data_IF_313010580949
#
_entry.id   IF_313010580949
#
_cell.length_a   1.000
_cell.length_b   1.000
_cell.length_c   1.000
_cell.angle_alpha   90.00
_cell.angle_beta   90.00
_cell.angle_gamma   90.00
#
_symmetry.space_group_name_H-M   'P 1'
#
loop_
_entity.id
_entity.type
_entity.pdbx_description
1 polymer ?
#
# COMPACT_ATOMS: atom_id res chain seq x y z
N UNK A 1 -49.65 -48.54 -31.06
CA UNK A 1 -49.15 -49.45 -31.64
C UNK A 1 -47.05 -49.55 -31.86
N UNK A 2 -46.85 -48.28 -31.44
CA UNK A 2 -45.07 -48.45 -30.96
C UNK A 2 -44.87 -49.05 -29.74
N UNK A 3 -45.75 -48.82 -28.50
CA UNK A 3 -44.89 -49.29 -27.03
C UNK A 3 -45.36 -50.86 -27.38
N UNK A 4 -45.91 -51.59 -28.23
CA UNK A 4 -46.10 -53.23 -28.51
C UNK A 4 -44.93 -53.50 -28.88
N UNK A 5 -44.31 -52.65 -30.11
CA UNK A 5 -43.00 -52.71 -30.99
C UNK A 5 -41.94 -52.98 -30.10
N UNK A 6 -41.76 -52.33 -28.92
CA UNK A 6 -40.66 -51.83 -28.31
C UNK A 6 -40.88 -52.50 -26.73
N UNK A 7 -41.83 -53.22 -26.48
CA UNK A 7 -42.37 -54.38 -25.15
C UNK A 7 -40.76 -55.10 -24.78
N UNK A 8 -39.85 -55.64 -25.73
CA UNK A 8 -39.00 -56.05 -25.70
C UNK A 8 -37.61 -55.02 -25.27
N UNK A 9 -37.74 -54.10 -25.52
CA UNK A 9 -36.97 -53.16 -25.54
C UNK A 9 -36.93 -52.15 -23.93
N UNK A 10 -38.54 -52.38 -23.26
CA UNK A 10 -38.17 -51.63 -22.26
C UNK A 10 -38.91 -52.64 -20.95
N UNK A 11 -38.05 -53.37 -20.35
CA UNK A 11 -38.26 -54.27 -19.70
C UNK A 11 -37.91 -55.72 -20.05
N UNK A 12 -37.71 -55.91 -21.56
CA UNK A 12 -37.03 -57.35 -21.74
C UNK A 12 -36.02 -58.20 -21.85
N UNK A 13 -35.31 -58.81 -23.23
CA UNK A 13 -34.08 -59.37 -23.80
C UNK A 13 -33.39 -58.30 -24.63
N UNK A 14 -33.40 -57.32 -24.80
CA UNK A 14 -32.32 -56.64 -25.31
C UNK A 14 -31.60 -55.82 -25.01
N UNK A 15 -30.75 -55.64 -25.23
CA UNK A 15 -29.86 -54.17 -24.43
C UNK A 15 -30.21 -52.75 -25.90
N UNK A 16 -30.96 -52.27 -24.53
CA UNK A 16 -31.54 -51.07 -25.27
C UNK A 16 -30.99 -49.38 -24.17
N UNK A 17 -30.77 -48.81 -25.77
CA UNK A 17 -30.10 -47.59 -25.04
C UNK A 17 -30.88 -46.25 -25.73
N UNK A 18 -31.28 -44.93 -25.07
CA UNK A 18 -32.24 -44.31 -25.07
C UNK A 18 -31.18 -42.99 -25.51
N UNK A 19 -31.87 -42.27 -26.56
CA UNK A 19 -30.99 -41.03 -26.75
C UNK A 19 -31.96 -39.52 -26.36
N UNK A 20 -31.76 -38.99 -25.24
CA UNK A 20 -32.48 -37.86 -25.44
C UNK A 20 -31.84 -36.52 -25.78
N UNK A 21 -32.53 -35.96 -26.87
CA UNK A 21 -31.92 -34.80 -27.72
C UNK A 21 -32.92 -33.77 -27.20
N UNK A 22 -31.53 -32.70 -26.55
CA UNK A 22 -32.58 -31.05 -25.89
C UNK A 22 -31.42 -30.02 -26.81
N UNK A 23 -32.34 -29.09 -26.24
CA UNK A 23 -32.18 -27.71 -27.04
C UNK A 23 -31.21 -26.78 -25.86
N UNK A 24 -30.40 -25.94 -25.96
CA UNK A 24 -29.51 -25.33 -25.07
C UNK A 24 -30.45 -23.60 -24.55
N UNK A 25 -31.14 -23.53 -25.90
CA UNK A 25 -31.96 -22.19 -25.87
C UNK A 25 -32.91 -22.24 -24.57
N UNK A 26 -32.81 -20.88 -23.85
CA UNK A 26 -33.73 -20.67 -22.85
C UNK A 26 -35.28 -20.84 -22.91
N UNK A 27 -35.68 -20.60 -24.41
CA UNK A 27 -37.17 -20.76 -24.50
C UNK A 27 -37.89 -22.30 -24.16
N UNK A 28 -36.59 -23.51 -24.55
CA UNK A 28 -37.22 -24.75 -24.27
C UNK A 28 -36.59 -25.01 -22.95
N UNK A 29 -36.43 -24.46 -22.38
CA UNK A 29 -36.07 -24.67 -20.78
C UNK A 29 -37.33 -26.02 -20.43
N UNK A 30 -38.31 -25.94 -20.42
CA UNK A 30 -39.20 -26.30 -20.06
C UNK A 30 -39.76 -27.74 -20.33
N UNK A 31 -39.68 -28.20 -21.76
CA UNK A 31 -39.24 -29.27 -22.66
C UNK A 31 -37.97 -29.98 -22.36
N UNK A 32 -37.03 -29.20 -22.00
CA UNK A 32 -35.53 -29.50 -21.31
C UNK A 32 -36.07 -30.49 -20.63
N UNK A 33 -36.34 -29.59 -19.66
CA UNK A 33 -36.59 -30.52 -18.19
C UNK A 33 -37.66 -31.98 -18.05
N UNK A 34 -38.77 -31.79 -18.91
CA UNK A 34 -39.65 -33.16 -19.38
C UNK A 34 -39.04 -34.12 -20.16
N UNK A 35 -37.99 -33.47 -21.15
CA UNK A 35 -37.17 -34.68 -21.85
C UNK A 35 -35.97 -35.20 -20.59
N UNK A 36 -35.80 -34.60 -19.78
CA UNK A 36 -34.56 -35.04 -18.95
C UNK A 36 -35.08 -35.67 -17.99
N UNK A 37 -36.55 -35.69 -17.43
CA UNK A 37 -37.28 -36.11 -16.76
C UNK A 37 -37.82 -37.54 -17.05
N UNK A 38 -38.03 -37.27 -18.54
CA UNK A 38 -38.32 -38.81 -18.59
C UNK A 38 -36.92 -39.66 -19.18
N UNK A 39 -35.87 -39.09 -19.50
CA UNK A 39 -34.60 -40.14 -19.81
C UNK A 39 -34.50 -40.69 -18.24
N UNK A 40 -34.84 -39.36 -16.96
CA UNK A 40 -34.02 -40.39 -15.56
C UNK A 40 -35.39 -41.49 -15.35
N UNK A 41 -35.77 -41.56 -16.01
CA UNK A 41 -37.10 -42.91 -15.09
C UNK A 41 -36.82 -43.69 -15.99
N UNK A 42 -36.14 -43.73 -17.67
CA UNK A 42 -35.80 -44.86 -18.58
C UNK A 42 -34.62 -45.57 -18.21
N UNK A 43 -33.82 -44.58 -17.48
CA UNK A 43 -32.09 -45.21 -17.29
C UNK A 43 -33.09 -46.17 -16.07
N UNK A 44 -33.73 -46.17 -15.44
CA UNK A 44 -33.93 -47.04 -13.96
C UNK A 44 -34.51 -48.17 -14.52
N UNK A 45 -35.18 -48.28 -16.12
CA UNK A 45 -35.95 -49.61 -16.67
C UNK A 45 -34.35 -50.67 -16.48
N UNK A 46 -34.75 -51.73 -15.79
CA UNK A 46 -33.67 -52.96 -16.15
C UNK A 46 -34.10 -54.02 -17.25
N UNK A 47 -33.43 -54.54 -18.45
CA UNK A 47 -33.33 -55.43 -18.81
C UNK A 47 -32.88 -56.27 -18.49
N UNK A 48 -32.76 -57.73 -18.95
CA UNK A 48 -32.23 -58.86 -18.59
C UNK A 48 -31.67 -59.53 -20.13
N UNK A 49 -30.42 -58.87 -20.53
CA UNK A 49 -30.14 -59.08 -22.13
C UNK A 49 -29.67 -60.53 -22.01
N UNK A 50 -30.50 -61.24 -22.93
CA UNK A 50 -29.97 -62.85 -23.19
C UNK A 50 -29.13 -63.01 -24.52
N UNK A 51 -28.19 -63.44 -24.84
CA UNK A 51 -27.44 -63.92 -26.09
C UNK A 51 -28.76 -65.44 -26.47
N UNK A 52 -29.48 -64.85 -27.58
CA UNK A 52 -29.98 -65.67 -28.50
C UNK A 52 -29.18 -66.49 -29.04
N UNK A 53 -28.76 -67.58 -28.17
CA UNK A 53 -27.92 -68.49 -28.75
C UNK A 53 -29.41 -69.85 -29.43
N UNK A 54 -28.86 -69.71 -31.04
CA UNK A 54 -29.36 -71.11 -31.43
C UNK A 54 -28.62 -71.98 -30.92
N UNK A 55 -28.53 -72.78 -30.08
CA UNK A 55 -28.09 -74.35 -29.52
C UNK A 55 -29.30 -75.64 -30.53
N UNK A 56 -28.63 -75.45 -31.57
CA UNK A 56 -28.45 -76.80 -32.14
C UNK A 56 -27.88 -77.89 -31.64
N UNK A 57 -29.77 -78.80 -31.71
CA UNK A 57 -29.55 -80.14 -31.09
C UNK A 57 -27.72 -80.97 -30.98
N UNK A 58 -27.54 -80.56 -32.38
CA UNK A 58 -25.59 -81.28 -32.80
C UNK A 58 -24.75 -80.73 -31.85
N UNK A 59 -24.89 -79.54 -31.69
CA UNK A 59 -23.76 -78.69 -30.72
C UNK A 59 -23.89 -79.52 -29.45
N UNK A 60 -25.68 -79.49 -28.75
CA UNK A 60 -25.68 -80.35 -27.59
C UNK A 60 -24.88 -81.36 -27.19
N UNK A 61 -25.38 -82.29 -28.09
CA UNK A 61 -24.84 -83.72 -28.30
C UNK A 61 -23.61 -83.70 -28.23
N UNK A 62 -22.82 -83.08 -28.91
CA UNK A 62 -21.26 -82.84 -29.17
C UNK A 62 -21.01 -82.57 -27.86
N UNK A 63 -21.22 -81.49 -27.08
CA UNK A 63 -20.54 -80.97 -25.75
C UNK A 63 -21.08 -82.64 -24.62
N UNK A 64 -22.32 -83.20 -25.00
CA UNK A 64 -22.41 -84.20 -23.81
C UNK A 64 -21.56 -85.25 -24.20
N UNK A 65 -21.18 -85.85 -25.36
CA UNK A 65 -20.59 -86.88 -25.79
C UNK A 65 -18.75 -86.64 -25.16
N UNK A 66 -18.17 -85.65 -25.67
CA UNK A 66 -16.86 -84.78 -24.62
C UNK A 66 -17.07 -84.91 -23.33
N UNK A 67 -18.06 -84.70 -22.71
CA UNK A 67 -18.17 -84.55 -21.17
C UNK A 67 -18.70 -86.04 -20.93
N UNK A 68 -19.15 -86.86 -21.26
CA UNK A 68 -19.18 -88.38 -21.22
C UNK A 68 -17.73 -89.02 -21.55
N UNK A 69 -16.66 -88.49 -22.28
CA UNK A 69 -15.35 -89.17 -22.39
C UNK A 69 -14.19 -88.18 -21.92
N UNK A 70 -14.69 -87.12 -21.42
CA UNK A 70 -14.09 -86.59 -20.22
C UNK A 70 -14.36 -87.41 -18.75
N UNK A 71 -15.59 -87.51 -18.48
CA UNK A 71 -15.51 -88.50 -16.95
C UNK A 71 -15.05 -90.04 -17.13
N UNK A 72 -15.26 -90.52 -18.25
CA UNK A 72 -14.79 -91.80 -18.74
C UNK A 72 -12.99 -91.75 -18.30
N UNK A 73 -12.50 -90.88 -18.42
CA UNK A 73 -10.97 -91.02 -18.43
C UNK A 73 -10.56 -90.46 -16.84
N UNK A 74 -11.69 -89.43 -16.07
CA UNK A 74 -11.51 -88.94 -14.90
C UNK A 74 -11.98 -90.49 -13.88
N UNK A 75 -12.61 -91.39 -14.03
CA UNK A 75 -12.75 -92.66 -13.45
C UNK A 75 -11.47 -93.52 -13.74
N UNK A 76 -11.31 -93.58 -14.82
CA UNK A 76 -9.97 -94.81 -14.87
C UNK A 76 -8.87 -94.40 -13.96
N UNK A 77 -8.44 -92.89 -14.03
CA UNK A 77 -7.50 -92.62 -13.53
C UNK A 77 -7.88 -92.52 -11.86
N UNK A 78 -9.26 -92.50 -11.67
CA UNK A 78 -9.50 -92.59 -10.02
C UNK A 78 -9.34 -94.11 -9.56
N UNK A 79 -8.86 -94.95 -10.59
CA UNK A 79 -8.78 -96.39 -10.30
C UNK A 79 -7.38 -96.68 -10.07
N UNK A 80 -6.94 -96.23 -11.11
CA UNK A 80 -5.43 -96.85 -11.00
C UNK A 80 -4.31 -95.96 -9.64
N UNK A 81 -4.90 -94.96 -8.69
CA UNK A 81 -4.72 -94.63 -7.62
C UNK A 81 -2.85 -94.21 -7.66
N UNK A 82 -1.62 -93.81 -8.73
CA UNK A 82 -0.89 -92.99 -8.41
C UNK A 82 -0.42 -92.47 -9.82
N UNK A 83 -0.47 -91.44 -9.80
CA UNK A 83 0.27 -90.75 -10.97
C UNK A 83 -0.73 -89.78 -11.67
N UNK A 84 -0.76 -88.21 -11.57
CA UNK A 84 -1.24 -86.89 -12.34
C UNK A 84 -0.71 -87.28 -13.59
N UNK A 85 -1.93 -88.54 -14.80
CA UNK A 85 -1.20 -88.38 -15.85
C UNK A 85 -2.07 -87.06 -16.68
N UNK A 86 -1.22 -86.27 -17.31
CA UNK A 86 -1.38 -85.08 -17.81
C UNK A 86 -1.04 -85.41 -19.36
N UNK A 87 -1.79 -85.78 -20.72
CA UNK A 87 -1.55 -85.79 -21.92
C UNK A 87 -0.11 -84.44 -22.11
N UNK A 88 0.98 -84.96 -22.86
CA UNK A 88 2.14 -84.47 -23.39
C UNK A 88 1.65 -83.08 -23.23
N UNK A 89 0.55 -82.69 -24.37
CA UNK A 89 -0.41 -81.98 -25.18
C UNK A 89 -0.96 -80.82 -23.85
N UNK A 90 -1.27 -81.69 -22.86
CA UNK A 90 -2.07 -80.40 -21.54
C UNK A 90 -0.67 -79.98 -20.64
N UNK A 91 0.38 -80.57 -20.98
CA UNK A 91 1.96 -80.38 -19.95
C UNK A 91 2.44 -79.42 -20.77
N UNK A 92 2.50 -79.26 -22.20
CA UNK A 92 2.60 -78.25 -22.69
C UNK A 92 2.50 -77.11 -22.74
N UNK A 93 0.63 -77.34 -22.90
CA UNK A 93 -0.15 -76.23 -22.74
C UNK A 93 0.11 -75.23 -21.25
N UNK A 94 -0.11 -76.20 -20.13
CA UNK A 94 0.29 -75.61 -18.91
C UNK A 94 1.60 -75.21 -18.63
N UNK A 95 2.43 -75.29 -19.01
CA UNK A 95 3.97 -74.96 -19.35
C UNK A 95 3.55 -73.62 -19.69
N UNK A 96 3.41 -73.69 -21.08
CA UNK A 96 3.16 -72.24 -21.90
C UNK A 96 2.46 -71.19 -20.97
N UNK A 97 1.29 -71.94 -20.73
CA UNK A 97 0.70 -70.97 -19.41
C UNK A 97 1.50 -70.14 -18.31
N UNK A 98 2.31 -70.75 -17.47
CA UNK A 98 2.85 -70.76 -16.76
C UNK A 98 4.07 -69.84 -16.89
N UNK A 99 4.70 -70.01 -17.96
CA UNK A 99 5.55 -68.80 -18.85
C UNK A 99 5.34 -67.50 -19.33
N UNK A 100 3.80 -67.56 -19.46
CA UNK A 100 2.77 -66.57 -20.11
C UNK A 100 2.98 -65.58 -18.74
N UNK A 101 2.40 -66.43 -17.52
CA UNK A 101 1.89 -65.91 -16.34
C UNK A 101 3.14 -64.81 -15.77
N UNK A 102 4.24 -66.21 -15.66
CA UNK A 102 5.47 -65.27 -15.00
C UNK A 102 6.00 -64.42 -15.83
N UNK A 103 6.28 -64.31 -17.06
CA UNK A 103 6.64 -62.80 -18.18
C UNK A 103 5.64 -61.41 -17.20
N UNK A 104 4.06 -62.11 -17.41
CA UNK A 104 3.17 -60.94 -16.81
C UNK A 104 3.57 -60.36 -15.62
N UNK A 105 3.96 -61.39 -14.70
CA UNK A 105 3.92 -61.11 -13.44
C UNK A 105 5.53 -59.58 -12.99
N UNK A 106 6.45 -60.31 -14.07
CA UNK A 106 7.60 -59.55 -14.52
C UNK A 106 7.31 -57.95 -14.73
N UNK A 107 6.50 -57.85 -15.91
CA UNK A 107 6.01 -56.64 -16.49
C UNK A 107 5.30 -55.86 -15.36
N UNK A 108 4.00 -56.47 -14.35
CA UNK A 108 4.25 -55.60 -13.28
C UNK A 108 4.28 -55.47 -12.18
N UNK A 109 5.48 -56.03 -11.66
CA UNK A 109 6.46 -55.72 -10.88
C UNK A 109 7.28 -54.76 -11.23
N UNK A 110 7.75 -55.01 -12.70
CA UNK A 110 8.09 -53.36 -13.33
C UNK A 110 7.60 -51.90 -12.95
N UNK A 111 6.25 -52.02 -13.59
CA UNK A 111 5.35 -51.35 -13.67
C UNK A 111 4.85 -50.52 -12.54
N UNK A 112 4.88 -51.29 -11.20
CA UNK A 112 4.85 -50.91 -9.78
C UNK A 112 5.89 -50.30 -9.13
N UNK A 113 6.98 -50.74 -9.67
CA UNK A 113 8.23 -50.41 -8.89
C UNK A 113 8.27 -48.85 -10.10
N UNK A 114 7.90 -48.65 -11.19
CA UNK A 114 7.57 -47.39 -11.81
C UNK A 114 6.57 -46.16 -11.19
N UNK A 115 5.80 -46.99 -10.84
CA UNK A 115 4.67 -46.18 -10.07
C UNK A 115 5.26 -45.30 -8.76
N UNK A 116 5.71 -46.17 -8.25
CA UNK A 116 6.13 -46.02 -6.43
C UNK A 116 7.25 -44.91 -6.85
N UNK A 117 8.24 -44.98 -7.75
CA UNK A 117 8.87 -44.00 -7.88
C UNK A 117 8.37 -42.57 -8.63
N UNK A 118 6.80 -42.67 -9.00
CA UNK A 118 6.63 -41.25 -9.49
C UNK A 118 6.03 -40.81 -8.56
N UNK A 119 5.31 -41.77 -7.73
CA UNK A 119 4.43 -41.40 -6.31
C UNK A 119 5.36 -40.76 -5.48
N UNK A 120 6.32 -41.35 -4.90
CA UNK A 120 7.75 -40.92 -4.15
C UNK A 120 8.10 -39.23 -5.01
N UNK A 121 8.37 -39.36 -6.10
CA UNK A 121 8.72 -37.96 -6.59
C UNK A 121 7.47 -36.79 -5.88
N UNK A 122 6.26 -37.20 -6.84
CA UNK A 122 4.78 -36.33 -6.58
C UNK A 122 5.00 -36.23 -5.18
N UNK A 123 5.27 -37.04 -3.68
CA UNK A 123 5.06 -36.61 -2.14
C UNK A 123 6.21 -35.91 -2.09
N UNK A 124 7.30 -35.81 -2.38
CA UNK A 124 8.47 -35.08 -2.17
C UNK A 124 8.38 -33.75 -2.28
N UNK A 125 7.58 -33.64 -3.67
CA UNK A 125 7.31 -32.10 -4.48
C UNK A 125 6.33 -31.19 -3.67
N UNK A 126 5.12 -32.16 -3.26
CA UNK A 126 4.01 -31.94 -2.50
C UNK A 126 4.70 -31.51 -1.01
N UNK A 127 5.68 -32.07 -0.82
CA UNK A 127 6.03 -31.81 0.85
C UNK A 127 6.77 -30.67 0.44
N UNK A 128 7.93 -30.00 -0.46
CA UNK A 128 8.27 -28.99 -0.70
C UNK A 128 7.42 -27.86 -0.47
N UNK A 129 6.42 -27.72 -1.56
CA UNK A 129 5.66 -26.59 -2.16
C UNK A 129 4.69 -26.58 -0.77
N UNK A 130 4.31 -27.75 -0.07
CA UNK A 130 3.81 -27.45 1.37
C UNK A 130 4.46 -26.22 2.32
N UNK A 131 5.96 -26.78 2.45
CA UNK A 131 6.42 -26.28 3.34
C UNK A 131 6.53 -24.38 2.67
N UNK A 132 6.94 -24.18 1.55
CA UNK A 132 7.30 -22.61 0.93
C UNK A 132 5.75 -22.47 0.88
N UNK A 133 4.65 -22.84 0.82
CA UNK A 133 2.99 -22.36 1.37
C UNK A 133 3.38 -21.32 2.59
N UNK A 134 3.28 -22.69 3.51
CA UNK A 134 3.10 -22.19 4.98
C UNK A 134 4.15 -21.05 5.08
N UNK A 135 5.21 -20.73 4.43
CA UNK A 135 6.49 -20.07 5.01
C UNK A 135 5.99 -18.62 4.17
N UNK A 136 5.80 -19.06 2.96
CA UNK A 136 5.25 -17.35 2.37
C UNK A 136 4.05 -16.40 3.57
N UNK A 137 2.65 -18.18 3.79
CA UNK A 137 1.68 -17.02 4.56
C UNK A 137 2.33 -16.55 5.81
N UNK A 138 3.42 -17.04 6.33
CA UNK A 138 4.10 -16.21 7.68
C UNK A 138 4.84 -15.44 7.06
N UNK A 139 5.25 -15.31 6.11
CA UNK A 139 5.87 -13.97 5.50
C UNK A 139 5.30 -13.13 5.38
N UNK A 140 4.15 -13.20 4.62
CA UNK A 140 2.83 -12.17 4.35
C UNK A 140 2.40 -11.53 5.44
N UNK A 141 2.08 -12.44 6.99
CA UNK A 141 1.36 -11.97 8.09
C UNK A 141 2.42 -11.03 8.67
N UNK A 142 3.87 -11.25 8.75
CA UNK A 142 4.65 -10.29 9.29
C UNK A 142 4.81 -9.01 8.72
N UNK A 143 4.48 -9.42 7.37
CA UNK A 143 4.78 -7.54 6.20
C UNK A 143 3.27 -7.03 6.42
N UNK A 144 2.69 -7.64 6.80
CA UNK A 144 0.84 -7.06 6.69
C UNK A 144 0.98 -6.34 8.26
N UNK A 145 2.05 -7.13 9.24
CA UNK A 145 1.74 -5.98 10.79
C UNK A 145 2.49 -4.66 10.82
N UNK A 146 3.86 -5.30 9.83
CA UNK A 146 4.77 -3.90 9.65
C UNK A 146 4.63 -2.85 8.82
N UNK A 147 3.37 -3.55 7.90
CA UNK A 147 2.43 -2.58 7.15
C UNK A 147 1.53 -1.79 8.32
N UNK A 148 1.11 -2.24 9.17
CA UNK A 148 0.06 -1.77 9.67
C UNK A 148 0.74 -0.71 10.86
N UNK A 149 1.83 -0.70 11.24
CA UNK A 149 2.35 -0.41 12.03
C UNK A 149 3.41 0.79 11.40
N UNK A 150 3.67 0.94 10.04
CA UNK A 150 4.40 1.70 9.39
C UNK A 150 3.51 3.18 9.23
N UNK A 151 1.80 2.59 8.73
CA UNK A 151 0.90 3.12 8.42
C UNK A 151 0.43 4.13 9.96
N UNK A 152 0.40 3.26 10.85
CA UNK A 152 0.53 4.33 12.35
C UNK A 152 1.14 5.23 12.31
N UNK A 153 2.67 4.84 12.06
CA UNK A 153 3.58 5.95 12.65
C UNK A 153 3.74 6.99 11.39
N UNK A 154 3.33 6.69 10.12
CA UNK A 154 2.92 8.12 8.95
C UNK A 154 1.70 8.71 9.53
N UNK A 155 0.77 8.26 9.78
CA UNK A 155 -0.46 8.84 10.87
C UNK A 155 0.33 9.97 11.40
N UNK A 156 0.98 9.10 12.78
CA UNK A 156 1.41 10.15 13.83
C UNK A 156 2.33 11.59 13.27
N UNK A 157 3.09 11.07 12.48
CA UNK A 157 4.00 11.84 11.94
C UNK A 157 3.52 12.90 11.14
N UNK A 158 2.43 12.94 10.45
CA UNK A 158 1.48 13.75 10.05
C UNK A 158 1.15 15.06 10.81
N UNK A 159 0.33 14.48 11.72
CA UNK A 159 -0.22 15.51 12.86
C UNK A 159 1.28 16.13 13.63
N UNK A 160 1.92 15.21 13.56
CA UNK A 160 3.19 16.11 14.37
C UNK A 160 3.81 17.55 13.56
N UNK A 161 3.90 17.35 12.16
CA UNK A 161 4.19 18.11 10.99
C UNK A 161 2.78 19.11 11.02
N UNK A 162 1.57 18.87 11.27
CA UNK A 162 0.89 20.13 11.02
C UNK A 162 0.78 20.85 12.31
N UNK A 163 1.17 20.63 13.03
CA UNK A 163 1.40 21.03 14.59
C UNK A 163 2.70 22.19 14.36
N UNK A 164 3.70 21.14 14.03
CA UNK A 164 4.74 22.08 13.65
C UNK A 164 4.58 23.27 12.66
N UNK A 165 4.09 23.12 11.48
CA UNK A 165 3.73 24.29 10.02
C UNK A 165 2.71 24.95 11.45
N UNK A 166 2.01 24.92 11.90
CA UNK A 166 1.44 26.02 12.67
C UNK A 166 2.01 26.66 13.54
N UNK A 167 3.33 26.26 14.35
CA UNK A 167 3.67 26.69 15.57
C UNK A 167 4.48 27.82 14.73
N UNK A 168 5.26 27.49 13.32
CA UNK A 168 6.00 28.32 12.41
C UNK A 168 5.33 29.35 11.96
N UNK A 169 4.20 29.29 11.22
CA UNK A 169 3.22 29.97 10.64
C UNK A 169 2.97 31.30 11.79
N UNK A 170 2.51 30.76 13.12
CA UNK A 170 2.75 31.58 14.40
C UNK A 170 3.62 32.63 14.67
N UNK A 171 4.70 31.59 15.10
CA UNK A 171 6.34 32.57 15.41
C UNK A 171 6.65 33.28 14.06
N UNK A 172 6.17 33.10 12.80
CA UNK A 172 6.84 33.78 11.91
C UNK A 172 5.86 35.14 12.04
N UNK A 173 4.83 34.77 12.16
CA UNK A 173 3.65 36.48 13.13
C UNK A 173 4.25 37.36 13.81
N UNK A 174 4.83 36.34 15.10
CA UNK A 174 5.03 37.38 15.87
C UNK A 174 6.44 38.19 15.90
N UNK A 175 7.45 37.24 15.09
CA UNK A 175 8.72 38.11 14.66
C UNK A 175 8.23 38.90 13.83
N UNK A 176 7.44 39.11 12.40
CA UNK A 176 7.22 40.29 11.69
C UNK A 176 6.21 41.49 12.71
N UNK A 177 5.71 41.35 13.45
CA UNK A 177 5.08 42.08 14.61
C UNK A 177 6.24 42.91 15.20
N UNK A 178 6.85 42.10 15.84
CA UNK A 178 8.30 42.37 17.06
C UNK A 178 9.26 43.57 15.88
N UNK A 179 9.53 42.91 14.73
CA UNK A 179 10.31 43.54 13.80
C UNK A 179 9.59 44.83 13.11
N UNK A 180 8.26 44.50 13.05
CA UNK A 180 7.70 46.22 12.95
C UNK A 180 7.54 47.26 13.74
N UNK A 181 7.12 46.66 15.07
CA UNK A 181 7.61 47.59 16.22
C UNK A 181 9.09 48.45 16.91
N UNK A 182 10.07 46.99 16.18
CA UNK A 182 11.70 47.47 16.59
C UNK A 182 12.07 48.70 15.56
N UNK A 183 11.52 48.45 14.44
CA UNK A 183 11.59 49.14 13.17
C UNK A 183 10.93 50.95 13.79
N UNK A 184 9.79 50.92 13.86
CA UNK A 184 8.90 51.63 14.23
C UNK A 184 9.30 52.80 15.85
N UNK A 185 10.64 51.62 16.51
CA UNK A 185 11.14 52.65 17.89
C UNK A 185 12.33 53.12 17.04
N UNK A 186 13.22 52.32 15.97
CA UNK A 186 14.30 52.82 15.90
C UNK A 186 14.19 54.26 15.29
N UNK A 187 13.12 54.31 14.07
CA UNK A 187 12.92 55.89 13.27
C UNK A 187 12.53 56.43 14.88
N UNK A 188 11.54 56.16 15.47
CA UNK A 188 11.26 57.49 16.97
C UNK A 188 12.55 57.42 17.02
N UNK A 189 13.71 56.77 17.49
CA UNK A 189 14.80 57.28 18.48
C UNK A 189 16.16 58.39 17.82
N UNK A 190 15.78 57.76 15.60
CA UNK A 190 16.37 58.55 15.14
C UNK A 190 15.43 59.90 14.61
N UNK A 191 14.42 59.99 14.85
CA UNK A 191 14.00 61.44 14.46
C UNK A 191 14.08 62.29 15.75
N UNK A 192 13.77 61.64 17.06
CA UNK A 192 14.32 62.35 18.74
C UNK A 192 16.20 62.59 18.72
N UNK A 193 16.96 61.80 18.17
CA UNK A 193 18.24 62.07 18.24
C UNK A 193 18.25 63.16 17.16
N UNK A 194 17.68 63.43 16.17
CA UNK A 194 17.74 64.56 15.18
C UNK A 194 17.43 65.78 15.35
N UNK A 195 16.43 65.52 16.56
CA UNK A 195 15.32 66.74 17.31
C UNK A 195 16.64 67.54 18.57
N UNK A 196 17.00 66.64 19.35
CA UNK A 196 17.61 67.04 20.01
C UNK A 196 19.04 67.40 19.46
N UNK A 197 19.70 66.74 18.52
CA UNK A 197 20.76 67.40 17.69
C UNK A 197 20.78 68.99 17.53
N UNK A 198 19.58 68.81 16.82
CA UNK A 198 19.24 70.67 15.97
C UNK A 198 18.13 71.90 17.36
N UNK A 199 17.84 70.93 18.46
CA UNK A 199 18.11 71.99 19.61
C UNK A 199 18.97 72.58 20.13
N UNK A 200 20.69 71.54 20.63
CA UNK A 200 21.97 71.86 20.55
C UNK A 200 22.43 72.53 19.75
N UNK A 201 22.48 72.75 18.57
CA UNK A 201 22.55 73.80 17.28
C UNK A 201 21.65 74.97 17.61
N UNK A 202 20.65 74.92 17.84
CA UNK A 202 19.66 76.37 18.15
C UNK A 202 20.45 76.75 19.56
N UNK A 203 20.97 76.10 21.14
CA UNK A 203 21.31 76.76 21.94
C UNK A 203 22.72 77.38 21.70
N UNK A 204 23.32 76.48 21.07
CA UNK A 204 24.86 76.94 20.33
C UNK A 204 24.99 78.42 19.79
N UNK A 205 24.34 78.48 19.01
CA UNK A 205 23.45 80.02 18.61
C UNK A 205 23.07 80.85 18.64
N UNK A 206 22.08 80.54 19.94
CA UNK A 206 21.51 81.50 20.59
C UNK A 206 22.69 81.97 21.98
N UNK A 207 23.85 81.33 22.27
CA UNK A 207 24.57 81.64 22.85
C UNK A 207 26.02 82.28 22.52
N UNK A 208 26.10 82.12 21.31
CA UNK A 208 26.92 83.07 20.07
C UNK A 208 26.31 84.26 20.39
N UNK A 209 24.62 84.38 20.07
CA UNK A 209 24.36 86.08 19.90
C UNK A 209 24.04 86.57 20.84
N UNK A 210 24.00 85.59 22.39
CA UNK A 210 23.91 86.33 24.03
C UNK A 210 25.58 87.02 24.01
N UNK A 211 26.55 85.98 23.93
CA UNK A 211 28.02 86.67 24.12
C UNK A 211 28.48 88.09 22.99
N UNK A 212 27.67 88.06 21.79
CA UNK A 212 27.87 89.84 21.35
C UNK A 212 26.94 90.43 21.27
N UNK A 213 25.76 90.25 21.81
CA UNK A 213 24.90 91.18 22.30
C UNK A 213 25.89 91.99 23.82
N UNK A 214 26.34 90.58 24.64
CA UNK A 214 27.01 91.54 26.00
C UNK A 214 28.39 92.31 25.80
N UNK A 215 28.96 91.45 24.30
CA UNK A 215 30.01 92.46 23.99
C UNK A 215 30.00 94.10 23.66
N UNK A 216 28.86 94.08 22.65
CA UNK A 216 27.85 94.97 22.07
C UNK A 216 27.58 96.20 23.15
N UNK A 217 27.09 95.38 24.52
CA UNK A 217 26.16 96.27 25.68
C UNK A 217 27.32 96.49 26.30
N UNK A 218 28.60 95.66 26.43
CA UNK A 218 29.54 96.55 27.29
C UNK A 218 30.41 97.44 26.70
N UNK A 219 30.76 97.48 24.74
CA UNK A 219 31.32 98.33 24.53
C UNK A 219 30.57 99.90 24.01
N UNK A 220 29.34 99.53 24.00
CA UNK A 220 28.37 100.48 24.97
C UNK A 220 28.32 101.68 25.70
N UNK A 221 27.96 100.70 26.79
CA UNK A 221 28.12 101.46 28.01
C UNK A 221 29.98 101.86 28.46
N UNK A 222 30.72 101.32 27.68
CA UNK A 222 32.28 102.16 27.73
C UNK A 222 32.34 103.69 26.75
N UNK A 223 31.71 103.29 25.53
CA UNK A 223 31.50 104.79 25.03
C UNK A 223 30.59 105.90 25.69
N UNK A 224 29.91 105.43 26.36
CA UNK A 224 28.76 106.12 26.71
C UNK A 224 29.21 106.78 28.27
N UNK A 225 30.35 105.80 29.04
CA UNK A 225 31.10 107.04 30.31
C UNK A 225 32.30 107.24 29.48
N UNK A 226 32.43 106.88 28.25
CA UNK A 226 33.38 107.98 27.65
C UNK A 226 33.35 109.21 27.36
N UNK A 227 31.75 109.13 26.90
CA UNK A 227 31.01 110.58 26.87
C UNK A 227 30.56 111.35 27.76
N UNK A 228 30.41 110.81 28.88
CA UNK A 228 29.69 111.51 29.94
C UNK A 228 31.11 112.38 30.68
N UNK A 229 32.21 110.69 31.22
CA UNK A 229 33.69 111.86 30.89
C UNK A 229 33.82 113.19 30.40
N UNK A 230 33.78 112.98 29.16
CA UNK A 230 34.39 114.10 28.11
C UNK A 230 32.93 115.59 28.72
N UNK A 231 32.00 115.35 28.72
CA UNK A 231 30.54 116.37 29.13
C UNK A 231 31.05 116.60 30.94
N UNK A 232 31.45 115.92 31.38
CA UNK A 232 32.03 116.36 32.78
C UNK A 232 33.58 116.83 32.84
N UNK A 233 34.02 116.45 32.08
CA UNK A 233 35.08 117.30 31.89
C UNK A 233 35.41 118.93 31.44
N UNK A 234 34.46 118.65 30.05
CA UNK A 234 33.98 119.62 29.79
C UNK A 234 33.22 121.21 30.82
N UNK A 235 32.00 120.26 31.71
CA UNK A 235 31.47 121.50 32.59
C UNK A 235 32.24 121.93 33.53
N UNK A 236 33.44 120.72 33.82
CA UNK A 236 34.39 121.36 35.18
C UNK A 236 35.59 122.02 34.17
N UNK A 237 36.12 122.19 33.14
CA UNK A 237 36.71 123.24 32.67
C UNK A 237 35.80 124.37 32.30
N UNK A 238 34.41 124.50 32.20
CA UNK A 238 33.38 125.82 31.61
C UNK A 238 33.54 126.46 33.21
N UNK A 239 33.44 125.54 34.29
CA UNK A 239 33.28 125.84 35.78
C UNK A 239 34.51 126.63 36.49
N UNK A 240 35.75 125.93 35.86
CA UNK A 240 36.81 126.44 36.60
C UNK A 240 36.93 128.16 35.63
N UNK A 241 36.79 127.92 34.44
CA UNK A 241 36.94 129.61 33.21
C UNK A 241 35.85 130.05 33.97
N UNK A 242 34.41 130.06 34.47
CA UNK A 242 33.65 130.88 34.68
C UNK A 242 34.28 131.45 36.55
N UNK A 243 34.82 130.64 37.13
CA UNK A 243 35.40 130.71 38.27
C UNK A 243 36.31 131.67 38.17
N UNK A 244 37.41 131.65 37.23
CA UNK A 244 38.62 132.39 37.45
C UNK A 244 38.42 133.51 36.57
N UNK A 245 37.06 133.95 35.99
CA UNK A 245 36.46 135.29 35.81
C UNK A 245 35.51 135.92 36.69
N UNK A 246 34.79 135.58 37.50
CA UNK A 246 34.49 135.83 38.86
C UNK A 246 35.94 136.53 39.75
N UNK A 247 36.91 135.64 39.60
CA UNK A 247 38.14 135.96 40.40
C UNK A 247 39.10 137.23 39.64
N UNK A 248 38.81 137.19 38.22
CA UNK A 248 39.20 138.74 37.67
C UNK A 248 38.53 139.63 37.85
N UNK A 249 37.14 139.29 38.27
CA UNK A 249 36.08 141.00 38.86
C UNK A 249 36.75 140.72 39.88
N UNK A 250 36.76 139.84 41.09
CA UNK A 250 36.91 140.44 42.17
C UNK A 250 38.08 141.38 42.80
N UNK A 251 39.43 140.96 41.25
CA UNK A 251 40.58 141.58 41.71
C UNK A 251 40.60 142.67 41.05
N UNK A 252 39.56 143.37 40.31
CA UNK A 252 39.27 144.57 39.37
C UNK A 252 38.57 145.81 40.41
N UNK A 253 38.00 144.97 42.04
CA UNK A 253 37.24 145.85 43.00
C UNK A 253 38.27 145.94 44.09
N UNK A 254 39.42 146.10 44.24
CA UNK A 254 40.29 146.20 45.38
C UNK A 254 41.31 147.46 44.64
#
# INVERSE_FOLDING_TARGET
KLTRILQDSLGGRTKTSIIATVSPASISLEETLSTLEYAHRAKNIMNKPEVNQKLTKKALIKEYTEEIERLRRDLAAAREKNGVYISLENYEALNGKLTVQEEQIAEYIDKINVMEEEVKRITELFTVNKNELEQCKTDLQIKEKELEETQKDLQETKIHLAEEEYVVSVLENTEQKLHGTASKLLSTVQETTKDVSGLHAKLDRKKVVDQHNAIVQNTFAGQMNDLFNKIQDSVSENSLKQQQMLTSYTNFIG
#
